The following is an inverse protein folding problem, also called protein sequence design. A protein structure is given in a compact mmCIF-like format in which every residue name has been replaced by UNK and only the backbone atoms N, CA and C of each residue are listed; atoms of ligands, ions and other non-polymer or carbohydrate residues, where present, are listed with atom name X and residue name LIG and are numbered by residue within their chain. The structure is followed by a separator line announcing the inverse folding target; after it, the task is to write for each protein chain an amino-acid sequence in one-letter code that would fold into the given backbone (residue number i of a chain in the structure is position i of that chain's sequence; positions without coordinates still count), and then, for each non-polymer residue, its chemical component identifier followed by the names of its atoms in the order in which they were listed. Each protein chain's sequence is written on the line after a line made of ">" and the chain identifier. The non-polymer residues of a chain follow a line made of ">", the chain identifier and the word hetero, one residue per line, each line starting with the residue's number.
data_IF_021275481705
#
_entry.id   IF_021275481705
#
_cell.length_a   1.000
_cell.length_b   1.000
_cell.length_c   1.000
_cell.angle_alpha   90.00
_cell.angle_beta   90.00
_cell.angle_gamma   90.00
#
_symmetry.space_group_name_H-M   'P 1'
#
loop_
_entity.id
_entity.type
_entity.pdbx_description
1 polymer ?
#
# COMPACT_ATOMS: atom_id res chain seq x y z
N UNK A 1 129.49 -6.40 68.31
CA UNK A 1 129.35 -7.66 66.87
C UNK A 1 128.58 -6.64 65.77
N UNK A 2 129.49 -6.20 65.10
CA UNK A 2 129.44 -5.57 63.25
C UNK A 2 128.17 -5.15 62.65
N UNK A 3 127.90 -4.36 61.90
CA UNK A 3 128.60 -3.14 61.06
C UNK A 3 127.78 -2.58 60.26
N UNK A 4 128.27 -1.59 59.64
CA UNK A 4 128.08 -0.72 58.68
C UNK A 4 126.92 -0.62 57.66
N UNK A 5 126.13 -0.39 56.80
CA UNK A 5 125.98 0.63 55.55
C UNK A 5 124.47 1.28 55.51
N UNK A 6 125.01 2.42 55.21
CA UNK A 6 124.75 2.97 54.39
C UNK A 6 124.02 3.31 53.16
N UNK A 7 122.76 4.02 53.24
CA UNK A 7 121.91 4.99 51.73
C UNK A 7 120.83 5.82 52.27
N UNK A 8 121.22 6.39 53.17
CA UNK A 8 120.18 7.67 53.48
C UNK A 8 120.39 9.01 53.05
N UNK A 9 121.63 9.55 52.47
CA UNK A 9 121.82 10.79 52.38
C UNK A 9 121.36 11.38 51.11
N UNK A 10 120.88 10.54 49.78
CA UNK A 10 120.83 11.27 48.65
C UNK A 10 119.23 11.75 48.96
N UNK A 11 118.47 10.83 49.26
CA UNK A 11 117.29 11.59 49.57
C UNK A 11 116.34 12.60 50.65
N UNK A 12 117.26 12.61 51.64
CA UNK A 12 117.36 13.36 52.48
C UNK A 12 118.35 15.27 51.91
N UNK A 13 119.47 14.72 50.91
CA UNK A 13 119.43 16.24 50.46
C UNK A 13 118.57 16.36 49.50
N UNK A 14 117.83 15.53 48.99
CA UNK A 14 116.83 16.15 47.82
C UNK A 14 115.41 16.98 48.52
N UNK A 15 115.31 16.39 49.98
CA UNK A 15 114.88 17.21 50.80
C UNK A 15 114.78 18.39 50.80
N UNK A 16 116.22 18.58 51.42
CA UNK A 16 116.84 19.71 51.76
C UNK A 16 117.17 20.57 50.67
N UNK A 17 117.38 20.32 49.57
CA UNK A 17 117.41 21.08 48.30
C UNK A 17 116.03 21.72 47.70
N UNK A 18 115.04 20.86 47.94
CA UNK A 18 113.93 21.57 47.54
C UNK A 18 113.18 22.40 48.92
N UNK A 19 113.02 21.89 49.71
CA UNK A 19 113.16 23.18 51.19
C UNK A 19 113.87 24.12 50.86
N UNK A 20 115.06 24.77 50.46
CA UNK A 20 115.68 25.53 50.26
C UNK A 20 115.45 26.00 48.55
N UNK A 21 114.94 25.74 47.75
CA UNK A 21 114.46 25.96 46.68
C UNK A 21 113.05 26.61 46.61
N UNK A 22 112.32 25.87 47.51
CA UNK A 22 110.92 26.44 48.23
C UNK A 22 111.39 27.45 49.09
N UNK A 23 111.95 27.62 50.00
CA UNK A 23 112.31 29.01 50.60
C UNK A 23 113.14 30.01 49.59
N UNK A 24 113.79 30.00 48.58
CA UNK A 24 114.13 31.01 47.76
C UNK A 24 112.92 31.77 46.70
N UNK A 25 112.07 30.36 46.30
CA UNK A 25 111.04 30.74 45.71
C UNK A 25 109.96 31.90 46.67
N UNK A 26 110.18 31.90 48.02
CA UNK A 26 108.99 32.09 48.94
C UNK A 26 109.30 33.66 48.75
N UNK A 27 111.21 33.50 49.19
CA UNK A 27 111.85 35.13 49.39
C UNK A 27 111.36 35.57 48.34
N UNK A 28 111.60 35.07 46.57
CA UNK A 28 111.63 36.26 45.60
C UNK A 28 110.41 36.29 45.68
N UNK A 29 108.82 35.93 46.03
CA UNK A 29 107.66 36.83 46.60
C UNK A 29 107.47 37.67 47.10
N UNK A 30 108.35 37.57 48.52
CA UNK A 30 108.26 38.34 49.30
C UNK A 30 109.03 39.66 48.94
N UNK A 31 110.33 39.40 48.50
CA UNK A 31 110.96 40.50 48.30
C UNK A 31 110.76 41.25 46.87
N UNK A 32 110.14 40.73 46.13
CA UNK A 32 109.56 41.71 44.88
C UNK A 32 108.45 42.38 45.32
N UNK A 33 108.40 43.72 45.09
CA UNK A 33 106.98 44.35 45.30
C UNK A 33 105.67 44.61 44.71
N UNK A 34 106.31 44.31 43.36
CA UNK A 34 105.38 44.24 42.51
C UNK A 34 104.37 43.18 42.15
N UNK A 35 104.89 41.72 42.56
CA UNK A 35 104.58 40.78 42.49
C UNK A 35 103.55 40.62 44.35
N UNK A 36 104.52 41.22 45.12
CA UNK A 36 103.62 41.80 46.17
C UNK A 36 102.25 42.30 46.66
N UNK A 37 102.37 43.24 45.53
CA UNK A 37 101.13 44.36 45.06
C UNK A 37 99.87 44.06 44.05
N UNK A 38 100.22 43.38 43.06
CA UNK A 38 99.59 43.63 41.59
C UNK A 38 100.34 41.60 41.07
N UNK A 39 100.14 40.72 41.50
CA UNK A 39 101.00 39.17 41.23
C UNK A 39 99.59 38.86 40.60
N UNK A 40 99.44 38.17 39.67
CA UNK A 40 98.03 37.74 38.81
C UNK A 40 98.94 36.72 37.85
N UNK A 41 97.85 35.38 38.06
CA UNK A 41 98.47 34.54 37.46
C UNK A 41 97.94 34.83 35.84
N UNK A 42 98.29 35.12 35.15
CA UNK A 42 97.68 35.25 33.62
C UNK A 42 97.65 33.97 32.97
N UNK A 43 98.40 33.11 33.21
CA UNK A 43 98.47 31.59 32.32
C UNK A 43 97.00 30.77 33.64
N UNK A 44 96.86 30.84 34.55
CA UNK A 44 95.54 30.26 35.35
C UNK A 44 94.14 30.91 35.17
N UNK A 45 94.43 32.60 34.96
CA UNK A 45 92.94 32.71 34.96
C UNK A 45 93.00 33.00 32.95
N UNK A 46 93.47 32.55 32.11
CA UNK A 46 93.22 32.03 30.93
C UNK A 46 92.75 30.89 30.63
N UNK A 47 93.49 30.19 31.27
CA UNK A 47 92.62 28.45 31.19
C UNK A 47 91.22 28.49 32.29
N UNK A 48 91.06 28.88 32.82
CA UNK A 48 89.88 29.72 33.97
C UNK A 48 89.02 30.16 32.71
N UNK A 49 88.92 30.69 32.37
CA UNK A 49 88.06 31.86 31.07
C UNK A 49 88.03 30.26 30.35
N UNK A 50 89.15 30.12 29.64
CA UNK A 50 89.18 28.56 28.33
C UNK A 50 87.61 27.86 29.33
N UNK A 51 88.28 27.42 30.00
CA UNK A 51 87.37 26.05 30.92
C UNK A 51 85.74 27.24 31.21
N UNK A 52 85.89 27.62 31.63
CA UNK A 52 84.43 28.78 31.27
C UNK A 52 83.84 28.40 30.51
N UNK A 53 84.39 28.86 28.69
CA UNK A 53 83.74 29.00 27.37
C UNK A 53 83.35 27.43 27.05
N UNK A 54 84.51 26.85 27.59
CA UNK A 54 84.21 25.15 26.79
C UNK A 54 83.02 24.43 28.01
N UNK A 55 82.60 25.18 29.13
CA UNK A 55 81.50 24.65 29.78
C UNK A 55 80.10 25.63 29.42
N UNK A 56 80.06 26.54 29.10
CA UNK A 56 79.63 27.53 28.67
C UNK A 56 78.92 26.90 26.99
N UNK A 57 79.41 26.84 26.23
CA UNK A 57 79.49 25.68 24.99
C UNK A 57 78.21 24.53 24.96
N UNK A 58 79.05 23.88 25.63
CA UNK A 58 78.62 21.83 26.40
C UNK A 58 77.35 22.37 26.64
N UNK A 59 77.06 23.31 27.36
CA UNK A 59 75.81 23.65 27.94
C UNK A 59 74.86 23.79 27.13
N UNK A 60 74.98 24.98 25.96
CA UNK A 60 74.03 25.60 25.35
C UNK A 60 74.30 24.38 23.76
N UNK A 61 75.44 23.26 23.44
CA UNK A 61 74.58 22.21 22.97
C UNK A 61 74.15 20.95 23.36
N UNK A 62 74.00 20.98 25.08
CA UNK A 62 73.24 20.49 25.54
C UNK A 62 71.52 20.89 25.85
N UNK A 63 71.04 22.09 25.54
CA UNK A 63 70.07 22.99 25.28
C UNK A 63 69.53 23.17 24.14
N UNK A 64 70.13 23.32 23.38
CA UNK A 64 69.97 22.59 21.55
C UNK A 64 69.32 21.54 21.66
N UNK A 65 70.33 20.93 21.82
CA UNK A 65 69.44 19.26 21.30
C UNK A 65 68.61 18.58 22.21
N UNK A 66 68.32 19.42 23.60
CA UNK A 66 66.44 19.08 24.35
C UNK A 66 65.94 19.95 23.09
N UNK A 67 66.06 21.15 23.04
CA UNK A 67 65.24 21.62 22.15
C UNK A 67 64.86 21.01 21.12
N UNK A 68 65.68 20.77 20.34
CA UNK A 68 65.68 19.55 19.23
C UNK A 68 64.46 18.97 19.28
N UNK A 69 65.06 17.57 20.15
CA UNK A 69 64.31 16.56 20.84
C UNK A 69 62.50 16.89 21.19
N UNK A 70 63.11 17.76 21.93
CA UNK A 70 61.09 18.23 22.20
C UNK A 70 60.74 18.96 21.11
N UNK A 71 61.25 19.47 20.00
CA UNK A 71 60.53 20.06 19.01
C UNK A 71 60.11 18.60 17.98
N UNK A 72 60.89 17.65 18.08
CA UNK A 72 60.89 16.40 17.01
C UNK A 72 59.77 15.53 17.91
N UNK A 73 59.57 15.66 19.00
CA UNK A 73 58.43 14.97 20.25
C UNK A 73 57.56 15.51 19.43
N UNK A 74 57.31 17.02 19.76
CA UNK A 74 56.26 17.50 19.37
C UNK A 74 55.58 17.75 18.00
N UNK A 75 56.23 17.59 17.56
CA UNK A 75 55.97 17.23 15.68
C UNK A 75 55.02 16.29 15.59
N UNK A 76 55.78 15.05 16.22
CA UNK A 76 55.60 14.01 16.03
C UNK A 76 54.03 13.14 16.82
N UNK A 77 53.99 14.09 17.90
CA UNK A 77 52.60 14.04 18.78
C UNK A 77 51.39 14.75 17.43
N UNK A 78 51.93 15.99 17.50
CA UNK A 78 50.66 16.73 16.48
C UNK A 78 50.51 15.50 14.95
N UNK A 79 51.73 15.27 14.37
CA UNK A 79 51.42 13.83 13.12
C UNK A 79 50.08 13.00 13.66
N UNK A 80 50.83 12.46 14.80
CA UNK A 80 49.59 11.28 15.25
C UNK A 80 48.41 12.00 15.68
N UNK A 81 47.98 12.83 16.16
CA UNK A 81 46.91 13.58 16.82
C UNK A 81 46.22 13.97 14.95
N UNK A 82 46.59 14.66 14.28
CA UNK A 82 45.91 14.91 12.98
C UNK A 82 45.88 13.27 11.94
N UNK A 83 47.04 12.22 12.57
CA UNK A 83 46.36 11.26 11.81
C UNK A 83 45.16 10.70 12.31
N UNK A 84 44.78 10.42 13.71
CA UNK A 84 43.85 9.91 14.66
C UNK A 84 42.65 10.97 14.41
N UNK A 85 42.57 12.00 14.40
CA UNK A 85 41.40 12.77 13.96
C UNK A 85 40.99 12.56 12.56
N UNK A 86 41.42 12.23 11.74
CA UNK A 86 41.33 11.90 9.90
C UNK A 86 40.87 10.04 10.07
N UNK A 87 40.91 9.72 10.93
CA UNK A 87 40.62 8.25 11.00
C UNK A 87 39.31 8.47 11.97
N UNK A 88 39.14 9.06 12.76
CA UNK A 88 38.05 9.19 13.47
C UNK A 88 36.84 9.65 12.70
N UNK A 89 37.10 10.71 11.96
CA UNK A 89 36.41 11.29 10.81
C UNK A 89 35.70 10.70 9.37
N UNK A 90 36.70 9.93 8.99
CA UNK A 90 36.27 8.94 7.85
C UNK A 90 35.69 7.68 8.41
N UNK A 91 35.55 6.95 9.78
CA UNK A 91 34.76 6.44 10.26
C UNK A 91 33.96 7.29 10.92
N UNK A 92 33.04 8.18 10.91
CA UNK A 92 32.10 9.20 11.69
C UNK A 92 31.41 8.82 10.36
N UNK A 93 32.06 9.32 9.06
CA UNK A 93 31.61 9.81 7.61
C UNK A 93 31.08 8.56 7.18
N UNK A 94 31.61 6.99 7.37
CA UNK A 94 31.15 5.78 6.82
C UNK A 94 29.80 5.30 7.75
N UNK A 95 29.75 5.47 9.03
CA UNK A 95 29.22 5.76 9.21
C UNK A 95 27.70 6.08 9.44
N UNK A 96 28.13 7.56 9.03
CA UNK A 96 26.52 8.20 8.40
C UNK A 96 26.39 7.66 7.06
N UNK A 97 26.59 7.12 6.45
CA UNK A 97 26.90 6.82 5.10
C UNK A 97 25.73 5.49 5.20
N UNK A 98 26.51 4.78 5.67
CA UNK A 98 25.89 2.99 6.13
C UNK A 98 24.10 3.46 7.24
N UNK A 99 23.83 4.50 7.94
CA UNK A 99 22.46 4.59 8.42
C UNK A 99 22.03 4.89 7.39
N UNK A 100 22.01 6.38 6.76
CA UNK A 100 21.33 7.01 5.83
C UNK A 100 21.10 6.26 4.42
N UNK A 101 22.20 4.52 3.98
CA UNK A 101 21.85 3.93 3.12
C UNK A 101 20.54 2.93 3.61
N UNK A 102 20.76 2.63 4.98
CA UNK A 102 19.85 1.74 5.42
C UNK A 102 18.63 2.13 5.83
N UNK A 103 18.67 3.84 6.09
CA UNK A 103 17.09 4.46 5.76
C UNK A 103 16.11 4.45 5.06
N UNK A 104 17.29 4.50 4.14
CA UNK A 104 16.48 4.63 2.72
C UNK A 104 15.79 3.52 2.14
N UNK A 105 16.56 2.22 2.59
CA UNK A 105 16.34 0.81 2.21
C UNK A 105 14.94 0.63 2.80
N UNK A 106 15.38 1.00 3.96
CA UNK A 106 13.75 0.72 4.97
C UNK A 106 12.61 1.33 4.71
N UNK A 107 12.37 2.49 3.96
CA UNK A 107 11.41 3.78 3.70
C UNK A 107 11.25 2.92 1.99
N UNK A 108 12.44 2.37 1.24
CA UNK A 108 11.65 1.71 0.04
C UNK A 108 10.83 0.53 0.59
N UNK A 109 11.18 -0.14 1.44
CA UNK A 109 10.62 -1.55 1.95
C UNK A 109 9.46 -1.28 2.69
N UNK A 110 9.14 -0.31 3.37
CA UNK A 110 7.77 0.24 3.81
C UNK A 110 7.12 0.98 2.66
N UNK A 111 7.62 1.51 1.92
CA UNK A 111 6.91 2.22 0.38
C UNK A 111 6.18 0.90 -0.20
N UNK A 112 7.04 -0.05 -0.47
CA UNK A 112 7.05 -1.02 -1.33
C UNK A 112 5.57 -1.91 -0.64
N UNK A 113 5.59 -2.51 0.80
CA UNK A 113 4.60 -2.59 1.45
C UNK A 113 2.98 -1.91 1.69
N UNK A 114 2.69 -0.45 1.92
CA UNK A 114 1.87 0.32 1.80
C UNK A 114 1.49 0.15 0.21
N UNK A 115 2.13 0.13 -1.08
CA UNK A 115 1.43 -0.16 -2.14
C UNK A 115 1.08 -1.93 -2.29
N UNK A 116 1.69 -2.43 -2.04
CA UNK A 116 0.75 -3.62 -2.21
C UNK A 116 0.04 -3.92 -1.23
N UNK A 117 -0.52 -3.14 -0.03
CA UNK A 117 -1.67 -2.88 0.99
C UNK A 117 -3.00 -2.43 0.31
N UNK A 118 -2.73 -1.10 -0.65
CA UNK A 118 -3.24 -0.50 -1.40
C UNK A 118 -3.80 -1.27 -2.39
N UNK A 119 -3.17 -2.20 -2.91
CA UNK A 119 -3.41 -3.02 -4.66
C UNK A 119 -4.23 -3.92 -4.14
N UNK A 120 -3.89 -4.60 -2.65
CA UNK A 120 -5.16 -5.42 -2.14
C UNK A 120 -6.08 -5.27 -1.66
N UNK A 121 -6.47 -3.91 -1.42
CA UNK A 121 -7.37 -3.10 -0.82
C UNK A 121 -8.52 -2.67 -2.37
N UNK A 122 -7.26 -2.50 -3.19
CA UNK A 122 -8.31 -2.37 -4.04
C UNK A 122 -8.92 -3.50 -4.83
N UNK A 123 -8.35 -4.38 -5.00
CA UNK A 123 -8.59 -5.61 -5.36
C UNK A 123 -10.07 -6.43 -4.83
N UNK A 124 -9.52 -6.11 -3.23
CA UNK A 124 -10.74 -6.84 -2.63
C UNK A 124 -12.34 -5.62 -2.30
N UNK A 125 -11.87 -4.65 -3.04
CA UNK A 125 -12.92 -3.41 -3.07
C UNK A 125 -13.49 -3.78 -4.43
N UNK A 126 -12.89 -3.91 -5.28
CA UNK A 126 -13.25 -4.29 -6.47
C UNK A 126 -14.06 -5.94 -6.46
N UNK A 127 -13.68 -6.62 -5.76
CA UNK A 127 -14.03 -7.83 -5.53
C UNK A 127 -16.04 -8.06 -4.71
N UNK A 128 -15.27 -6.71 -3.76
CA UNK A 128 -17.15 -6.70 -3.17
C UNK A 128 -17.71 -6.07 -3.86
N UNK A 129 -17.74 -4.83 -4.60
CA UNK A 129 -18.88 -4.15 -5.67
C UNK A 129 -19.36 -4.86 -7.07
N UNK A 130 -18.15 -6.38 -7.28
CA UNK A 130 -18.91 -7.60 -8.38
C UNK A 130 -19.79 -8.13 -7.49
N UNK A 131 -19.26 -8.66 -6.13
CA UNK A 131 -20.14 -9.32 -5.33
C UNK A 131 -21.73 -8.96 -5.11
N UNK A 132 -21.63 -7.27 -4.92
CA UNK A 132 -22.94 -7.05 -5.02
C UNK A 132 -23.52 -6.29 -5.83
N UNK A 133 -22.83 -6.41 -7.30
CA UNK A 133 -23.26 -5.81 -8.11
C UNK A 133 -24.50 -7.67 -9.31
N UNK A 134 -23.63 -8.83 -8.81
CA UNK A 134 -24.36 -9.92 -8.81
C UNK A 134 -25.25 -10.49 -7.97
N UNK A 135 -25.56 -9.77 -6.83
CA UNK A 135 -26.58 -9.87 -5.86
C UNK A 135 -27.34 -10.12 -6.38
N UNK A 136 -28.03 -11.39 -5.58
CA UNK A 136 -29.74 -11.61 -6.21
C UNK A 136 -30.62 -10.21 -5.46
N UNK A 137 -30.15 -9.18 -4.43
CA UNK A 137 -30.32 -8.32 -4.16
C UNK A 137 -30.67 -7.14 -4.90
N UNK A 138 -30.18 -6.86 -6.06
CA UNK A 138 -29.33 -6.39 -6.67
C UNK A 138 -29.51 -6.25 -8.48
N UNK A 139 -29.80 -7.26 -8.39
CA UNK A 139 -30.20 -8.14 -10.10
C UNK A 139 -31.38 -8.61 -10.06
N UNK A 140 -32.26 -8.28 -8.62
CA UNK A 140 -33.47 -8.44 -8.65
C UNK A 140 -34.12 -10.06 -9.25
N UNK A 141 -33.23 -11.02 -8.84
CA UNK A 141 -33.28 -12.43 -9.21
C UNK A 141 -35.08 -13.17 -8.84
N UNK A 142 -35.39 -13.49 -9.87
CA UNK A 142 -36.62 -14.33 -9.74
C UNK A 142 -36.78 -15.80 -9.39
N UNK A 143 -35.52 -16.16 -9.47
CA UNK A 143 -35.36 -17.73 -8.68
C UNK A 143 -35.52 -17.54 -6.86
N UNK A 144 -35.14 -16.46 -6.44
CA UNK A 144 -35.18 -16.61 -5.26
C UNK A 144 -36.52 -16.54 -4.53
N UNK A 145 -38.15 -16.31 -5.44
CA UNK A 145 -39.19 -16.72 -4.82
C UNK A 145 -39.32 -18.02 -4.94
N UNK A 146 -38.23 -19.07 -5.70
CA UNK A 146 -39.26 -20.43 -5.79
C UNK A 146 -38.87 -20.94 -4.30
N UNK A 147 -39.55 -21.73 -3.96
CA UNK A 147 -39.76 -22.99 -2.80
C UNK A 147 -39.05 -24.05 -2.85
N UNK A 148 -37.57 -24.02 -2.25
CA UNK A 148 -37.11 -25.21 -2.41
C UNK A 148 -37.53 -26.69 -2.63
N UNK A 149 -38.12 -26.99 -1.73
CA UNK A 149 -38.66 -28.48 -1.78
C UNK A 149 -39.90 -28.42 -2.40
N UNK A 150 -40.78 -27.93 -2.87
CA UNK A 150 -41.97 -27.43 -3.59
C UNK A 150 -42.29 -26.47 -4.89
N UNK A 151 -41.26 -26.97 -5.92
CA UNK A 151 -41.50 -26.16 -7.10
C UNK A 151 -42.77 -25.38 -7.23
N UNK A 152 -43.73 -25.96 -7.44
CA UNK A 152 -45.05 -25.46 -7.47
C UNK A 152 -45.53 -24.21 -6.61
N UNK A 153 -44.90 -24.15 -5.27
CA UNK A 153 -45.19 -22.99 -4.59
C UNK A 153 -43.82 -21.96 -4.61
N UNK A 154 -44.55 -20.78 -4.09
CA UNK A 154 -43.55 -19.54 -3.94
C UNK A 154 -43.60 -18.80 -2.44
N UNK A 155 -42.45 -18.57 -2.27
CA UNK A 155 -42.09 -17.90 -0.95
C UNK A 155 -43.05 -16.44 -0.97
N UNK A 156 -43.78 -16.09 -0.23
CA UNK A 156 -44.93 -15.07 -0.27
C UNK A 156 -43.86 -13.53 -0.47
N UNK A 157 -42.91 -13.55 0.65
CA UNK A 157 -42.33 -12.03 0.65
C UNK A 157 -40.88 -11.86 -0.54
N UNK A 158 -40.85 -13.01 -1.45
CA UNK A 158 -39.97 -12.74 -2.32
C UNK A 158 -40.61 -12.54 -3.73
N UNK A 159 -41.86 -12.77 -3.84
CA UNK A 159 -42.35 -12.72 -4.98
C UNK A 159 -42.87 -11.29 -5.48
N UNK A 160 -42.02 -11.57 -6.88
CA UNK A 160 -41.46 -10.38 -7.78
C UNK A 160 -42.87 -10.18 -9.12
N UNK A 161 -43.98 -11.10 -8.89
CA UNK A 161 -44.48 -11.21 -10.09
C UNK A 161 -44.78 -12.41 -10.86
N UNK A 162 -45.71 -12.42 -12.11
CA UNK A 162 -45.68 -13.70 -12.88
C UNK A 162 -44.29 -13.85 -13.57
N UNK A 163 -44.31 -14.89 -14.35
CA UNK A 163 -43.12 -14.83 -15.23
C UNK A 163 -43.43 -14.60 -16.68
N UNK A 164 -42.78 -14.46 -17.69
CA UNK A 164 -42.97 -13.93 -18.83
C UNK A 164 -43.75 -14.82 -19.88
N UNK A 165 -43.31 -16.47 -19.15
CA UNK A 165 -44.27 -17.57 -19.93
C UNK A 165 -45.33 -17.64 -19.61
N UNK A 166 -45.94 -17.58 -18.26
CA UNK A 166 -47.31 -17.62 -17.68
C UNK A 166 -47.97 -16.38 -17.60
N UNK A 167 -47.62 -15.28 -18.21
CA UNK A 167 -47.94 -13.97 -18.98
C UNK A 167 -48.28 -14.64 -20.25
N UNK A 168 -47.36 -14.80 -21.00
CA UNK A 168 -47.71 -15.63 -22.31
C UNK A 168 -48.62 -16.13 -22.55
N UNK A 169 -49.28 -17.05 -21.73
CA UNK A 169 -49.76 -18.70 -21.74
C UNK A 169 -51.58 -18.00 -21.74
N UNK A 170 -51.21 -17.00 -20.57
CA UNK A 170 -52.20 -16.51 -19.82
C UNK A 170 -52.92 -15.54 -21.15
N UNK A 171 -52.04 -15.16 -21.84
CA UNK A 171 -52.50 -13.86 -23.07
C UNK A 171 -53.47 -15.32 -24.41
N UNK A 172 -52.58 -16.34 -24.61
CA UNK A 172 -52.56 -17.18 -25.24
C UNK A 172 -54.26 -17.87 -24.90
N UNK A 173 -54.37 -18.18 -23.91
CA UNK A 173 -55.76 -18.15 -23.32
C UNK A 173 -56.91 -17.35 -23.67
N UNK A 174 -57.00 -16.31 -23.36
CA UNK A 174 -57.52 -15.40 -23.76
C UNK A 174 -58.10 -14.59 -25.07
N UNK A 175 -56.83 -15.23 -25.77
CA UNK A 175 -57.08 -15.10 -27.51
C UNK A 175 -58.29 -16.24 -27.78
N UNK A 176 -57.83 -17.11 -27.29
CA UNK A 176 -58.63 -18.63 -27.52
C UNK A 176 -59.83 -18.25 -27.22
N UNK A 177 -60.57 -17.81 -26.21
CA UNK A 177 -61.93 -17.49 -25.76
C UNK A 177 -62.85 -16.15 -26.20
N UNK A 178 -62.07 -15.47 -26.78
CA UNK A 178 -62.63 -14.57 -27.82
C UNK A 178 -62.99 -15.01 -29.14
N UNK A 179 -62.21 -16.24 -29.51
CA UNK A 179 -62.32 -17.00 -30.73
C UNK A 179 -63.81 -17.44 -30.46
N UNK A 180 -63.54 -18.58 -29.28
CA UNK A 180 -64.87 -19.20 -29.09
C UNK A 180 -66.07 -18.29 -28.74
N UNK A 181 -66.19 -17.32 -28.05
CA UNK A 181 -67.16 -16.63 -27.76
C UNK A 181 -67.60 -15.55 -29.08
N UNK A 182 -66.76 -15.61 -29.83
CA UNK A 182 -67.36 -14.81 -31.39
C UNK A 182 -68.13 -15.88 -32.20
N UNK A 183 -67.37 -17.16 -32.63
CA UNK A 183 -68.01 -18.70 -32.43
C UNK A 183 -68.80 -18.86 -32.46
N UNK A 184 -69.47 -18.73 -31.19
CA UNK A 184 -70.61 -18.89 -30.16
C UNK A 184 -71.91 -17.69 -30.47
N UNK A 185 -71.53 -16.77 -30.58
CA UNK A 185 -72.03 -15.45 -31.24
C UNK A 185 -72.75 -15.73 -32.65
N UNK A 186 -71.95 -15.95 -33.13
CA UNK A 186 -72.10 -16.25 -34.81
C UNK A 186 -73.23 -17.47 -34.79
N UNK A 187 -72.95 -18.75 -34.68
CA UNK A 187 -74.13 -20.01 -34.08
C UNK A 187 -75.17 -19.42 -33.42
N UNK A 188 -75.16 -18.63 -32.68
CA UNK A 188 -77.04 -18.20 -32.34
C UNK A 188 -77.25 -17.07 -33.35
N UNK A 189 -76.84 -16.47 -34.00
CA UNK A 189 -76.89 -15.29 -34.91
C UNK A 189 -77.76 -15.96 -36.03
N UNK A 190 -77.18 -17.54 -36.55
CA UNK A 190 -77.42 -18.32 -37.90
C UNK A 190 -78.66 -19.04 -37.08
N UNK A 191 -78.45 -19.73 -35.78
CA UNK A 191 -80.13 -20.03 -35.36
C UNK A 191 -80.82 -19.32 -35.24
N UNK A 192 -81.21 -18.11 -35.04
CA UNK A 192 -81.78 -16.88 -34.80
C UNK A 192 -82.30 -16.61 -36.54
N UNK A 193 -81.70 -16.42 -37.39
CA UNK A 193 -82.49 -16.78 -38.40
C UNK A 193 -82.76 -18.11 -39.10
N UNK A 194 -82.75 -19.33 -38.59
CA UNK A 194 -83.14 -20.23 -39.26
C UNK A 194 -84.73 -20.39 -38.22
N UNK A 195 -84.47 -19.80 -37.12
CA UNK A 195 -85.65 -19.86 -36.20
C UNK A 195 -87.08 -18.74 -37.16
N UNK A 196 -86.35 -17.65 -37.28
CA UNK A 196 -87.14 -16.55 -38.37
C UNK A 196 -87.95 -17.00 -39.52
N UNK A 197 -86.65 -17.76 -40.17
CA UNK A 197 -87.44 -18.33 -41.70
C UNK A 197 -88.60 -19.59 -41.51
N UNK A 198 -87.82 -20.55 -40.28
CA UNK A 198 -89.28 -21.31 -40.00
C UNK A 198 -90.20 -20.81 -39.46
N UNK A 199 -90.29 -19.36 -38.82
CA UNK A 199 -91.29 -19.02 -37.95
C UNK A 199 -92.15 -18.28 -39.44
N UNK A 200 -91.35 -17.86 -40.16
CA UNK A 200 -92.12 -16.82 -42.00
C UNK A 200 -93.18 -18.29 -42.42
N UNK A 201 -92.21 -19.00 -43.20
CA UNK A 201 -92.68 -20.19 -43.55
C UNK A 201 -93.89 -21.12 -43.01
N UNK A 202 -94.06 -21.04 -41.57
CA UNK A 202 -95.23 -21.72 -40.85
C UNK A 202 -96.40 -20.32 -40.66
N UNK A 203 -96.14 -19.48 -40.40
CA UNK A 203 -97.07 -18.51 -40.91
C UNK A 203 -97.94 -18.41 -42.40
N UNK A 204 -97.20 -18.46 -43.50
CA UNK A 204 -97.52 -18.46 -44.53
C UNK A 204 -98.12 -19.61 -44.74
N UNK A 205 -98.10 -20.83 -44.12
CA UNK A 205 -98.27 -22.01 -44.09
C UNK A 205 -100.08 -21.93 -43.35
N UNK A 206 -99.76 -21.29 -42.44
CA UNK A 206 -101.25 -20.98 -42.18
C UNK A 206 -102.31 -20.37 -42.60
N UNK A 207 -101.70 -19.20 -43.16
CA UNK A 207 -101.99 -18.45 -43.99
C UNK A 207 -103.07 -19.10 -45.11
N UNK A 208 -102.57 -19.82 -45.61
CA UNK A 208 -102.73 -20.67 -46.63
C UNK A 208 -103.83 -21.84 -46.23
N UNK A 209 -104.01 -22.20 -45.00
CA UNK A 209 -104.61 -22.80 -44.38
C UNK A 209 -105.69 -21.97 -43.90
N UNK A 210 -106.03 -20.93 -43.56
CA UNK A 210 -106.92 -20.46 -43.38
C UNK A 210 -107.80 -19.52 -44.01
N UNK A 211 -107.07 -19.39 -45.83
CA UNK A 211 -107.41 -19.41 -47.16
C UNK A 211 -108.46 -20.62 -47.84
N UNK A 212 -107.55 -22.04 -47.53
CA UNK A 212 -108.49 -22.63 -48.01
C UNK A 212 -110.01 -22.99 -47.25
N UNK A 213 -109.65 -22.84 -45.57
CA UNK A 213 -110.88 -22.80 -45.14
C UNK A 213 -112.03 -21.86 -44.92
N UNK A 214 -111.74 -20.45 -45.75
CA UNK A 214 -112.71 -20.11 -45.99
C UNK A 214 -113.16 -20.01 -47.46
N UNK A 215 -112.23 -20.76 -48.64
CA UNK A 215 -112.78 -21.89 -49.57
C UNK A 215 -114.14 -22.29 -49.49
N UNK A 216 -113.41 -23.49 -48.07
CA UNK A 216 -114.30 -24.57 -48.38
C UNK A 216 -115.98 -24.02 -47.37
N UNK A 217 -115.94 -22.72 -46.95
CA UNK A 217 -116.88 -22.16 -46.25
C UNK A 217 -117.35 -22.12 -47.41
N UNK A 218 -116.90 -20.82 -48.23
CA UNK A 218 -118.02 -20.46 -49.49
C UNK A 218 -118.09 -21.46 -50.26
N UNK A 219 -118.31 -23.02 -50.67
CA UNK A 219 -118.34 -23.37 -51.33
C UNK A 219 -119.50 -24.24 -50.34
N UNK A 220 -119.39 -24.76 -49.10
CA UNK A 220 -120.29 -24.82 -48.50
C UNK A 220 -121.59 -24.13 -48.28
N UNK A 221 -121.35 -22.58 -48.10
CA UNK A 221 -122.53 -21.86 -47.99
C UNK A 221 -123.44 -22.09 -49.66
N UNK A 222 -122.68 -22.05 -50.11
CA UNK A 222 -123.42 -21.74 -52.14
C UNK A 222 -123.64 -23.13 -52.21
N UNK A 223 -123.50 -24.04 -52.09
CA UNK A 223 -124.16 -25.66 -51.69
C UNK A 223 -125.34 -25.52 -51.08
N UNK A 224 -125.32 -24.98 -49.96
CA UNK A 224 -126.28 -24.90 -48.91
C UNK A 224 -127.73 -23.71 -49.42
N UNK A 225 -127.28 -22.32 -50.06
CA UNK A 225 -127.96 -21.69 -50.77
C UNK A 225 -128.56 -22.75 -52.07
N UNK A 226 -127.89 -23.11 -52.80
CA UNK A 226 -128.63 -24.00 -53.80
C UNK A 226 -129.62 -25.06 -53.72
N UNK A 227 -128.95 -25.65 -52.46
CA UNK A 227 -130.46 -27.05 -51.83
C UNK A 227 -131.60 -26.05 -51.03
N UNK A 228 -131.12 -24.76 -50.59
CA UNK A 228 -131.97 -23.69 -50.28
C UNK A 228 -133.06 -23.57 -50.82
N UNK A 229 -132.89 -23.36 -51.89
CA UNK A 229 -133.33 -22.65 -53.36
C UNK A 229 -134.23 -23.88 -53.82
N UNK A 230 -133.73 -25.30 -53.88
CA UNK A 230 -134.63 -25.97 -54.73
C UNK A 230 -135.65 -26.27 -53.69
N UNK A 231 -135.38 -26.73 -52.11
CA UNK A 231 -136.69 -26.27 -51.25
C UNK A 231 -137.20 -25.78 -51.28
N UNK A 232 -137.13 -24.02 -51.79
CA UNK A 232 -138.08 -23.08 -51.54
C UNK A 232 -139.08 -23.18 -52.85
N UNK A 233 -138.71 -23.70 -54.40
CA UNK A 233 -139.50 -23.72 -55.35
C UNK A 233 -140.28 -25.03 -55.30
N UNK A 234 -139.94 -26.38 -54.30
CA UNK A 234 -140.41 -27.53 -54.23
C UNK A 234 -141.48 -26.79 -53.10
N UNK A 235 -141.62 -26.11 -52.13
CA UNK A 235 -142.51 -25.86 -51.30
C UNK A 235 -143.39 -24.94 -51.91
N UNK A 236 -143.21 -23.77 -52.95
CA UNK A 236 -144.29 -22.78 -53.46
C UNK A 236 -145.02 -23.85 -54.94
N UNK A 237 -144.46 -25.21 -54.93
CA UNK A 237 -144.90 -25.54 -56.17
C UNK A 237 -146.05 -26.91 -55.49
N UNK A 238 -146.48 -26.86 -54.18
CA UNK A 238 -147.24 -27.12 -53.26
C UNK A 238 -148.65 -26.00 -53.11
#
# INVERSE_FOLDING_TARGET
>A
MYNINQSTDTKEAAAIEARRNREKERQNRFFNVRNRVMGVDVQALNNQVGDRKCREAAERSKEAAYDALSNQLRLAMDAQATHLARLEESCRAAMMCAMANANKAQAAVQAGRQRCERQREKKANLVEIQHQSTSDLLTENPQVAQHRTAPHRVLPYCWKGMTLEQRAAIRKEQEVQRSKKEAHRQAEKTLDTEWKSQTMSSAQALLELEEQERELCAVFQRGLGSFNQQLANEQKAQ
#
